data_IF_255692956544
#
_entry.id   IF_255692956544
#
_cell.length_a   1.000
_cell.length_b   1.000
_cell.length_c   1.000
_cell.angle_alpha   90.00
_cell.angle_beta   90.00
_cell.angle_gamma   90.00
#
_symmetry.space_group_name_H-M   'P 1'
#
loop_
_entity.id
_entity.type
_entity.pdbx_description
1 polymer ?
#
# COMPACT_ATOMS: atom_id res chain seq x y z
N UNK A 1 14.86 8.88 -7.59
CA UNK A 1 14.48 7.77 -6.71
C UNK A 1 15.34 6.67 -6.95
N UNK A 2 16.07 5.71 -6.81
CA UNK A 2 16.86 4.75 -6.77
C UNK A 2 15.85 3.05 -7.16
N UNK A 3 15.44 3.21 -8.56
CA UNK A 3 14.31 2.01 -8.64
C UNK A 3 15.07 0.87 -9.21
N UNK A 4 15.59 -0.41 -9.09
CA UNK A 4 16.28 -1.79 -9.12
C UNK A 4 15.74 -2.96 -9.28
N UNK A 5 15.77 -3.42 -10.68
CA UNK A 5 14.77 -4.50 -10.69
C UNK A 5 14.99 -5.65 -10.05
N UNK A 6 14.40 -6.60 -9.36
CA UNK A 6 14.80 -7.60 -8.72
C UNK A 6 14.11 -8.93 -9.24
N UNK A 7 15.15 -9.68 -9.58
CA UNK A 7 15.23 -11.18 -10.11
C UNK A 7 14.16 -11.60 -9.25
N UNK A 8 14.94 -11.64 -7.91
CA UNK A 8 14.29 -12.50 -7.30
C UNK A 8 12.58 -12.73 -7.25
N UNK A 9 12.24 -11.43 -7.12
CA UNK A 9 10.60 -11.28 -6.70
C UNK A 9 9.94 -10.74 -8.09
N UNK A 10 10.43 -10.46 -9.37
CA UNK A 10 10.52 -10.10 -10.95
C UNK A 10 9.63 -8.60 -10.76
N UNK A 11 10.06 -7.81 -9.89
CA UNK A 11 9.48 -6.20 -9.90
C UNK A 11 10.80 -5.17 -9.40
N UNK A 12 10.31 -3.96 -9.98
CA UNK A 12 11.17 -3.05 -9.25
C UNK A 12 11.02 -3.07 -7.87
N UNK A 13 12.03 -2.41 -7.22
CA UNK A 13 12.14 -2.38 -5.60
C UNK A 13 12.97 -0.85 -5.68
N UNK A 14 12.21 -0.87 -4.18
CA UNK A 14 12.81 1.44 -3.99
C UNK A 14 14.15 0.82 -2.93
N UNK A 15 15.38 1.44 -3.27
CA UNK A 15 16.95 1.05 -3.13
C UNK A 15 17.16 2.49 -2.32
N UNK A 16 16.63 3.46 -2.07
CA UNK A 16 17.05 4.72 -1.56
C UNK A 16 18.25 4.35 -0.28
N UNK A 17 18.88 5.38 -0.36
CA UNK A 17 20.00 5.90 0.90
C UNK A 17 18.99 6.11 2.27
N UNK A 18 19.84 5.45 3.53
CA UNK A 18 19.13 6.07 4.39
C UNK A 18 18.46 7.38 5.19
N UNK A 19 19.20 8.29 4.49
CA UNK A 19 19.26 9.72 4.44
C UNK A 19 18.00 10.27 3.90
N UNK A 20 17.21 9.35 2.90
CA UNK A 20 16.28 9.12 1.76
C UNK A 20 14.68 8.82 2.50
N UNK A 21 15.17 8.25 3.75
CA UNK A 21 14.00 7.36 4.68
C UNK A 21 12.97 8.71 5.15
N UNK A 22 11.83 8.54 4.71
CA UNK A 22 10.60 9.37 4.88
C UNK A 22 10.17 10.51 4.48
N UNK A 23 10.72 10.42 3.29
CA UNK A 23 10.51 10.54 1.82
C UNK A 23 9.68 10.15 1.01
N UNK A 24 8.10 10.65 0.81
CA UNK A 24 7.16 9.97 -0.26
C UNK A 24 7.55 9.59 -1.72
N UNK A 25 7.18 8.00 -2.04
CA UNK A 25 7.29 8.13 -3.25
C UNK A 25 6.73 9.06 -4.34
N UNK A 26 5.52 9.62 -3.85
CA UNK A 26 4.52 10.45 -4.66
C UNK A 26 5.64 11.64 -4.81
N UNK A 27 6.21 12.46 -3.89
CA UNK A 27 7.08 13.28 -3.79
C UNK A 27 8.04 13.18 -5.07
N UNK A 28 8.74 11.99 -4.73
CA UNK A 28 9.38 11.93 -6.42
C UNK A 28 8.82 11.88 -7.98
N UNK A 29 7.49 11.59 -7.85
CA UNK A 29 6.59 11.43 -8.68
C UNK A 29 7.19 13.13 -9.17
N UNK A 30 6.78 13.86 -8.38
CA UNK A 30 6.41 15.20 -8.37
C UNK A 30 7.75 16.25 -8.93
N UNK A 31 8.43 15.67 -8.46
CA UNK A 31 10.21 16.15 -8.96
C UNK A 31 9.95 16.05 -10.01
N UNK A 32 9.96 14.73 -10.58
CA UNK A 32 10.47 13.94 -11.86
C UNK A 32 9.59 15.09 -13.22
N UNK A 33 8.39 14.90 -12.47
CA UNK A 33 7.13 16.11 -13.43
C UNK A 33 7.80 17.73 -13.73
N UNK A 34 8.31 17.82 -12.73
CA UNK A 34 8.64 19.17 -12.74
C UNK A 34 9.68 19.70 -13.18
N UNK A 35 11.03 18.50 -13.42
CA UNK A 35 11.70 18.42 -14.08
C UNK A 35 11.45 18.37 -15.54
N UNK A 36 10.79 18.34 -15.84
CA UNK A 36 9.90 17.38 -17.01
C UNK A 36 10.46 16.20 -17.65
N UNK A 37 10.99 15.58 -16.65
CA UNK A 37 11.21 13.72 -17.03
C UNK A 37 9.96 12.76 -17.10
N UNK A 38 8.83 13.35 -17.82
CA UNK A 38 7.94 12.17 -17.69
C UNK A 38 7.90 10.86 -17.80
N UNK A 39 8.92 10.21 -18.39
CA UNK A 39 9.28 8.91 -18.56
C UNK A 39 9.66 8.16 -17.14
N UNK A 40 10.50 9.16 -16.51
CA UNK A 40 10.99 8.64 -15.07
C UNK A 40 9.36 9.00 -14.04
N UNK A 41 8.71 10.17 -14.39
CA UNK A 41 7.68 10.28 -13.67
C UNK A 41 6.33 8.99 -13.69
N UNK A 42 6.16 9.04 -15.10
CA UNK A 42 5.45 7.37 -15.40
C UNK A 42 6.16 6.34 -14.40
N UNK A 43 7.38 5.65 -14.66
CA UNK A 43 7.89 4.50 -13.90
C UNK A 43 7.38 4.57 -12.65
N UNK A 44 7.86 5.49 -12.07
CA UNK A 44 7.42 5.93 -10.35
C UNK A 44 5.92 5.81 -9.69
N UNK A 45 5.46 6.59 -11.09
CA UNK A 45 4.41 6.46 -10.97
C UNK A 45 3.36 4.96 -10.82
N UNK A 46 3.43 3.98 -11.52
CA UNK A 46 4.00 2.89 -11.74
C UNK A 46 4.13 2.14 -10.89
N UNK A 47 5.39 2.14 -10.13
CA UNK A 47 5.84 1.70 -8.99
C UNK A 47 4.85 1.99 -7.60
N UNK A 48 5.05 3.38 -7.20
CA UNK A 48 3.85 3.79 -6.55
C UNK A 48 2.41 2.94 -6.09
N UNK A 49 1.77 2.72 -8.03
CA UNK A 49 0.60 2.20 -7.53
C UNK A 49 0.59 0.92 -7.00
N UNK A 50 1.99 -0.17 -7.57
CA UNK A 50 2.24 -1.51 -7.15
C UNK A 50 2.34 -1.44 -5.48
N UNK A 51 3.12 -0.39 -4.97
CA UNK A 51 3.35 -0.02 -3.12
C UNK A 51 2.22 -0.15 -2.85
N UNK A 52 1.43 0.73 -2.92
CA UNK A 52 0.04 0.79 -2.65
C UNK A 52 -1.04 -0.32 -2.70
N UNK A 53 -1.06 -0.49 -3.78
CA UNK A 53 -1.88 -1.95 -3.98
C UNK A 53 -1.41 -3.27 -2.59
N UNK A 54 -0.12 -3.60 -2.92
CA UNK A 54 -0.18 -4.26 -2.06
C UNK A 54 -0.36 -4.43 -0.18
N UNK A 55 -0.29 -3.02 0.23
CA UNK A 55 -0.91 -2.43 1.41
C UNK A 55 -2.05 -2.52 1.38
N UNK A 56 -2.98 -2.29 0.78
CA UNK A 56 -4.22 -1.66 0.11
C UNK A 56 -4.85 -3.76 0.35
N UNK A 57 -4.54 -4.94 -0.57
CA UNK A 57 -4.68 -6.07 -1.07
C UNK A 57 -4.58 -7.06 0.48
N UNK A 58 -3.44 -6.54 1.46
CA UNK A 58 -3.32 -6.90 2.92
C UNK A 58 -4.32 -6.06 3.71
N UNK A 59 -4.57 -5.22 3.97
CA UNK A 59 -5.88 -5.15 4.96
C UNK A 59 -7.31 -5.45 4.83
N UNK A 60 -7.18 -5.25 2.95
CA UNK A 60 -8.64 -6.28 2.64
C UNK A 60 -8.74 -7.98 3.17
N UNK A 61 -7.55 -8.41 2.58
CA UNK A 61 -7.18 -9.75 3.24
C UNK A 61 -7.44 -9.91 4.78
N UNK A 62 -6.89 -8.94 5.72
CA UNK A 62 -6.87 -8.98 7.11
C UNK A 62 -7.94 -9.08 7.80
N UNK A 63 -8.66 -8.00 7.13
CA UNK A 63 -9.73 -7.53 7.85
C UNK A 63 -11.33 -8.88 7.06
N UNK A 64 -11.05 -9.26 5.88
CA UNK A 64 -11.98 -10.48 5.58
C UNK A 64 -11.76 -11.82 6.46
N UNK A 65 -10.27 -12.26 6.49
CA UNK A 65 -10.18 -12.74 7.80
C UNK A 65 -10.55 -12.58 9.00
N UNK A 66 -10.35 -11.59 9.80
CA UNK A 66 -10.69 -11.44 11.01
C UNK A 66 -12.19 -11.06 10.74
N UNK A 67 -12.86 -11.21 10.60
CA UNK A 67 -14.45 -10.90 9.89
C UNK A 67 -14.88 -12.64 9.60
N UNK A 68 -14.14 -13.09 8.77
CA UNK A 68 -14.93 -14.79 8.46
C UNK A 68 -14.80 -15.55 9.49
N UNK A 69 -13.28 -15.11 10.76
CA UNK A 69 -13.00 -15.98 11.91
C UNK A 69 -14.27 -15.83 13.21
N UNK A 70 -14.76 -14.14 12.91
CA UNK A 70 -15.47 -13.81 14.28
C UNK A 70 -17.11 -14.83 13.62
N UNK A 71 -17.46 -14.59 12.53
CA UNK A 71 -18.59 -15.13 11.79
C UNK A 71 -18.92 -17.06 12.09
N UNK A 72 -17.86 -17.37 11.73
CA UNK A 72 -17.66 -18.95 11.54
C UNK A 72 -17.59 -19.67 13.11
N UNK A 73 -16.88 -18.29 14.14
CA UNK A 73 -16.87 -19.16 15.62
C UNK A 73 -17.45 -18.45 16.67
N UNK A 74 -18.44 -17.28 16.13
CA UNK A 74 -19.56 -16.86 16.81
C UNK A 74 -20.15 -15.98 16.53
N UNK A 75 -20.82 -16.15 15.33
CA UNK A 75 -22.01 -15.75 14.42
C UNK A 75 -21.97 -14.96 14.08
N UNK A 76 -22.71 -14.23 12.91
CA UNK A 76 -22.89 -12.80 12.21
C UNK A 76 -23.32 -11.93 13.40
N UNK A 77 -24.01 -12.26 14.00
CA UNK A 77 -24.35 -11.45 15.30
C UNK A 77 -23.22 -10.31 15.53
N UNK A 78 -22.30 -11.37 16.16
CA UNK A 78 -20.68 -10.64 16.76
C UNK A 78 -19.82 -9.89 15.81
N UNK A 79 -19.99 -10.46 14.83
CA UNK A 79 -19.14 -10.28 13.39
C UNK A 79 -19.95 -8.01 12.89
N UNK A 80 -21.29 -8.14 12.77
CA UNK A 80 -22.12 -7.05 12.81
C UNK A 80 -21.55 -5.74 13.81
N UNK A 81 -21.43 -6.78 15.53
CA UNK A 81 -20.90 -5.59 16.34
C UNK A 81 -19.40 -5.07 16.38
N UNK A 82 -18.22 -6.29 16.04
CA UNK A 82 -17.39 -5.87 15.49
C UNK A 82 -17.00 -4.58 14.55
N UNK A 83 -17.64 -5.22 13.47
CA UNK A 83 -17.73 -3.91 12.56
C UNK A 83 -18.24 -2.78 12.81
N UNK A 84 -19.09 -2.37 12.94
CA UNK A 84 -19.92 -0.80 14.05
C UNK A 84 -18.84 -0.56 14.85
N UNK A 85 -17.90 -1.39 15.90
CA UNK A 85 -17.39 -0.67 16.73
C UNK A 85 -15.72 -0.43 15.93
N UNK A 86 -15.70 -1.10 14.86
CA UNK A 86 -14.13 0.06 14.05
C UNK A 86 -14.69 0.36 13.09
N UNK A 87 -15.47 0.66 12.42
CA UNK A 87 -15.68 1.66 11.66
C UNK A 87 -16.55 3.05 12.29
N UNK A 88 -16.75 2.98 13.82
CA UNK A 88 -17.52 3.77 14.76
C UNK A 88 -16.25 4.90 15.19
N UNK A 89 -14.84 4.24 15.13
CA UNK A 89 -13.86 4.77 15.61
C UNK A 89 -13.01 5.95 14.51
N UNK A 90 -13.38 5.58 13.09
CA UNK A 90 -13.13 6.29 12.14
C UNK A 90 -13.59 7.78 12.15
N UNK A 91 -14.30 8.71 12.19
CA UNK A 91 -15.42 9.61 12.32
C UNK A 91 -15.32 10.37 13.94
#
# INVERSE_FOLDING_TARGET
>A
MNLAFSQLIDRDLRQDQPDEVGHSTLSKVYEAMQRGDLDEARRITEYARLEWQVVHDMYVNWSWSFFTYIADNYGEEELEKAMRAVLGSYY
#
